data_IF_418402517764
#
_entry.id   IF_418402517764
#
_cell.length_a   1.000
_cell.length_b   1.000
_cell.length_c   1.000
_cell.angle_alpha   90.00
_cell.angle_beta   90.00
_cell.angle_gamma   90.00
#
_symmetry.space_group_name_H-M   'P 1'
#
loop_
_entity.id
_entity.type
_entity.pdbx_description
1 polymer ?
#
# COMPACT_ATOMS: atom_id res chain seq x y z
N UNK A 1 -23.49 -12.29 -7.85
CA UNK A 1 -24.04 -11.46 -8.57
C UNK A 1 -23.64 -11.51 -9.73
N UNK A 2 -24.40 -10.19 -10.58
CA UNK A 2 -23.76 -10.09 -11.73
C UNK A 2 -23.36 -9.11 -12.18
N UNK A 3 -22.39 -8.95 -13.00
CA UNK A 3 -21.65 -7.37 -13.66
C UNK A 3 -22.31 -6.41 -13.82
N UNK A 4 -22.18 -5.26 -13.31
CA UNK A 4 -23.02 -4.06 -13.19
C UNK A 4 -22.56 -3.60 -14.70
N UNK A 5 -21.10 -3.43 -15.15
CA UNK A 5 -21.60 -3.02 -16.44
C UNK A 5 -21.25 -3.78 -17.74
N UNK A 6 -21.30 -5.39 -17.65
CA UNK A 6 -21.85 -5.81 -18.61
C UNK A 6 -23.03 -7.25 -18.72
N UNK A 7 -23.41 -6.98 -17.61
CA UNK A 7 -24.64 -8.31 -16.70
C UNK A 7 -24.09 -9.52 -16.82
N UNK A 8 -22.68 -9.93 -17.04
CA UNK A 8 -22.37 -11.31 -17.08
C UNK A 8 -22.36 -11.95 -15.74
N UNK A 9 -22.25 -13.35 -15.71
CA UNK A 9 -21.61 -13.49 -13.94
C UNK A 9 -20.67 -12.83 -13.92
N UNK A 10 -20.10 -13.23 -12.29
CA UNK A 10 -18.75 -12.33 -11.74
C UNK A 10 -18.38 -13.52 -10.49
N UNK A 11 -17.49 -14.01 -10.37
CA UNK A 11 -16.43 -14.96 -9.27
C UNK A 11 -16.52 -14.03 -8.18
N UNK A 12 -16.70 -14.72 -7.08
CA UNK A 12 -16.68 -13.98 -5.89
C UNK A 12 -14.94 -14.60 -5.48
N UNK A 13 -13.99 -13.91 -5.59
CA UNK A 13 -12.74 -13.72 -4.42
C UNK A 13 -12.94 -13.99 -3.08
N UNK A 14 -13.38 -14.78 -2.30
CA UNK A 14 -13.48 -14.45 -1.04
C UNK A 14 -12.08 -14.00 0.30
N UNK A 15 -11.00 -14.74 -0.20
CA UNK A 15 -10.15 -13.94 0.59
C UNK A 15 -9.72 -12.88 0.35
N UNK A 16 -10.32 -12.12 -0.51
CA UNK A 16 -9.78 -10.44 -1.18
C UNK A 16 -10.87 -9.80 -1.20
N UNK A 17 -12.30 -10.29 -1.11
CA UNK A 17 -13.29 -9.73 -0.83
C UNK A 17 -14.02 -8.70 -2.00
N UNK A 18 -13.63 -9.11 -3.16
CA UNK A 18 -14.11 -8.45 -4.17
C UNK A 18 -15.08 -9.91 -5.20
N UNK A 19 -15.51 -8.86 -6.66
CA UNK A 19 -16.04 -9.91 -7.38
C UNK A 19 -15.17 -9.62 -8.64
N UNK A 20 -15.04 -10.76 -9.82
CA UNK A 20 -14.35 -10.63 -10.34
C UNK A 20 -15.34 -10.99 -11.79
N UNK A 21 -15.38 -10.31 -12.84
CA UNK A 21 -15.68 -10.04 -14.08
C UNK A 21 -15.04 -10.91 -15.70
N UNK A 22 -14.95 -12.35 -15.61
CA UNK A 22 -14.02 -12.72 -16.77
C UNK A 22 -14.39 -12.18 -18.15
N UNK A 23 -15.86 -11.45 -18.13
CA UNK A 23 -15.84 -11.31 -19.78
C UNK A 23 -15.39 -9.89 -20.09
N UNK A 24 -15.84 -8.78 -18.98
CA UNK A 24 -15.15 -7.39 -19.29
C UNK A 24 -13.88 -7.25 -17.98
N UNK A 25 -13.66 -7.94 -17.59
CA UNK A 25 -12.17 -8.25 -17.10
C UNK A 25 -12.16 -6.89 -15.41
N UNK A 26 -13.72 -6.59 -15.21
CA UNK A 26 -13.69 -5.44 -14.08
C UNK A 26 -14.11 -6.15 -12.86
N UNK A 27 -13.23 -5.43 -11.82
CA UNK A 27 -13.64 -5.76 -10.43
C UNK A 27 -14.92 -5.28 -9.82
N UNK A 28 -15.56 -5.53 -8.70
CA UNK A 28 -16.56 -5.01 -8.06
C UNK A 28 -16.29 -5.29 -6.51
N UNK A 29 -15.73 -3.90 -5.87
CA UNK A 29 -15.74 -4.03 -4.42
C UNK A 29 -17.12 -3.74 -3.54
N UNK A 30 -17.53 -4.94 -3.11
CA UNK A 30 -18.68 -4.94 -2.12
C UNK A 30 -18.44 -3.74 -0.92
N UNK A 31 -17.13 -3.07 -0.44
CA UNK A 31 -17.07 -2.03 0.23
C UNK A 31 -15.78 -1.20 -0.33
N UNK A 32 -16.42 -0.54 -0.82
CA UNK A 32 -15.57 0.70 -1.86
C UNK A 32 -14.29 1.96 -0.79
N UNK A 33 -14.70 1.74 0.29
CA UNK A 33 -14.09 2.64 1.42
C UNK A 33 -13.13 1.86 2.26
N UNK A 34 -12.04 1.79 1.61
CA UNK A 34 -10.59 1.17 2.75
C UNK A 34 -10.32 2.47 3.74
N UNK A 35 -10.94 2.02 4.89
CA UNK A 35 -10.53 3.14 6.01
C UNK A 35 -9.53 3.82 5.64
N UNK A 36 -9.44 5.13 5.81
CA UNK A 36 -8.49 5.93 6.14
C UNK A 36 -7.84 6.29 5.03
N UNK A 37 -8.31 5.51 3.46
CA UNK A 37 -7.52 5.64 2.53
C UNK A 37 -8.33 7.26 1.82
N UNK A 38 -7.22 8.43 1.06
CA UNK A 38 -7.63 9.21 0.30
C UNK A 38 -6.86 9.41 -0.59
N UNK A 39 -7.86 9.73 -1.87
CA UNK A 39 -6.80 9.94 -3.40
C UNK A 39 -6.67 11.44 -2.89
N UNK A 40 -5.61 11.60 -3.60
CA UNK A 40 -5.12 13.26 -3.50
C UNK A 40 -5.16 13.49 -5.02
N UNK A 41 -4.77 12.94 -5.75
CA UNK A 41 -5.24 13.12 -6.80
C UNK A 41 -4.32 11.95 -7.89
N UNK A 42 -4.07 12.81 -9.28
CA UNK A 42 -3.36 11.43 -11.00
C UNK A 42 -1.83 11.45 -9.53
N UNK A 43 -1.33 10.55 -10.82
CA UNK A 43 0.19 10.19 -10.39
C UNK A 43 1.04 11.42 -11.13
N UNK A 44 1.92 12.03 -10.71
CA UNK A 44 2.57 12.76 -11.10
C UNK A 44 3.75 12.25 -11.99
N UNK A 45 4.52 11.17 -11.49
CA UNK A 45 5.49 10.22 -11.86
C UNK A 45 4.95 9.22 -13.06
N UNK A 46 3.91 8.92 -13.28
CA UNK A 46 3.37 8.21 -14.18
C UNK A 46 3.45 6.75 -13.65
N UNK A 47 3.43 6.72 -12.43
CA UNK A 47 3.84 4.76 -12.55
C UNK A 47 2.27 3.84 -12.44
N UNK A 48 2.44 2.69 -13.02
CA UNK A 48 1.01 2.09 -13.42
C UNK A 48 1.43 1.05 -12.77
N UNK A 49 -0.14 0.00 -12.41
CA UNK A 49 0.07 -0.72 -12.06
C UNK A 49 0.34 -2.19 -12.11
N UNK A 50 1.19 -3.15 -11.46
CA UNK A 50 2.05 -3.70 -11.61
C UNK A 50 1.13 -5.22 -12.90
N UNK A 51 -0.56 -5.02 -11.93
CA UNK A 51 -0.65 -6.34 -12.61
C UNK A 51 -1.92 -5.47 -14.06
N UNK A 52 -2.37 -4.27 -13.74
CA UNK A 52 -3.62 -3.92 -14.28
C UNK A 52 -3.14 -3.16 -15.40
N UNK A 53 -1.34 -2.59 -15.18
CA UNK A 53 -0.97 -1.51 -16.18
C UNK A 53 -2.04 -0.73 -16.67
N UNK A 54 -2.67 0.27 -15.72
CA UNK A 54 -3.81 0.90 -15.80
C UNK A 54 -2.39 2.27 -14.56
N UNK A 55 -3.20 3.43 -15.03
CA UNK A 55 -2.03 4.34 -14.21
C UNK A 55 -2.70 4.47 -12.80
N UNK A 56 -1.76 4.60 -11.99
CA UNK A 56 -2.16 4.23 -10.42
C UNK A 56 -2.72 6.15 -10.01
N UNK A 57 -3.57 6.04 -9.01
CA UNK A 57 -4.15 7.69 -8.15
C UNK A 57 -2.74 7.62 -6.91
N UNK A 58 -2.26 8.23 -6.99
CA UNK A 58 -1.50 9.38 -6.10
C UNK A 58 -2.94 9.05 -4.47
N UNK A 59 -2.02 8.81 -3.14
CA UNK A 59 -3.40 8.38 -2.10
C UNK A 59 -2.10 9.22 -0.94
N UNK A 60 -3.00 9.32 -0.17
CA UNK A 60 -2.53 9.10 1.47
C UNK A 60 -3.72 8.08 1.94
N UNK A 61 -2.70 7.65 2.90
CA UNK A 61 -3.35 6.78 4.17
C UNK A 61 -3.37 7.48 5.46
N UNK A 62 -4.17 7.77 6.15
CA UNK A 62 -4.66 8.68 7.56
C UNK A 62 -3.96 9.88 7.71
N UNK A 63 -3.72 10.68 6.14
CA UNK A 63 -3.46 12.00 6.20
C UNK A 63 -1.92 11.77 5.98
N UNK A 64 -0.91 10.74 6.16
CA UNK A 64 0.51 10.77 6.73
C UNK A 64 1.29 9.75 5.98
N UNK A 65 0.85 9.02 5.28
CA UNK A 65 1.17 7.79 4.68
C UNK A 65 0.94 8.16 3.36
N UNK A 66 2.01 8.22 2.38
CA UNK A 66 2.00 8.60 0.82
C UNK A 66 2.00 7.16 0.24
N UNK A 67 1.46 7.13 -0.86
CA UNK A 67 1.46 5.96 -1.77
C UNK A 67 0.32 6.01 -2.77
N UNK A 68 0.25 4.69 -3.74
CA UNK A 68 -0.41 5.10 -4.87
C UNK A 68 -1.69 3.71 -4.76
N UNK A 69 -2.65 4.27 -5.55
CA UNK A 69 -3.86 2.90 -5.51
C UNK A 69 -3.62 2.51 -6.93
N UNK A 70 -4.29 1.41 -7.39
CA UNK A 70 -4.70 0.94 -8.88
C UNK A 70 -6.10 1.68 -8.63
N UNK A 71 -7.19 2.30 -9.27
CA UNK A 71 -8.10 2.58 -9.92
C UNK A 71 -9.05 1.79 -10.05
N UNK A 72 -8.35 0.54 -10.41
CA UNK A 72 -8.84 -0.53 -10.91
C UNK A 72 -9.35 -2.21 -10.36
N UNK A 73 -8.18 -2.27 -9.86
CA UNK A 73 -8.05 -3.14 -8.67
C UNK A 73 -8.08 -3.15 -6.85
N UNK A 74 -7.27 -1.59 -6.93
CA UNK A 74 -7.69 -1.23 -5.65
C UNK A 74 -6.68 -1.39 -5.17
N UNK A 75 -5.38 -2.58 -5.69
CA UNK A 75 -4.20 -3.09 -4.86
C UNK A 75 -3.29 -1.48 -4.93
N UNK A 76 -2.44 -1.51 -3.57
CA UNK A 76 -1.51 -0.54 -3.05
C UNK A 76 -0.31 -0.81 -3.31
N UNK A 77 0.54 0.49 -3.76
CA UNK A 77 2.28 0.44 -3.78
C UNK A 77 2.61 1.61 -2.79
N UNK A 78 3.71 1.17 -1.78
CA UNK A 78 4.10 1.81 -1.13
C UNK A 78 5.27 1.77 -0.60
N UNK A 79 6.17 2.85 -0.49
CA UNK A 79 7.82 2.17 -0.20
C UNK A 79 7.42 1.53 1.21
N UNK A 80 9.34 0.73 1.09
CA UNK A 80 8.73 0.01 2.46
C UNK A 80 9.17 0.53 4.06
N UNK A 81 9.18 1.64 3.85
CA UNK A 81 9.36 2.43 5.42
C UNK A 81 7.67 2.80 5.85
N UNK A 82 7.13 3.19 4.66
CA UNK A 82 6.00 4.01 4.55
C UNK A 82 4.94 3.18 5.26
N UNK A 83 5.24 1.55 4.21
CA UNK A 83 4.51 0.72 4.96
C UNK A 83 4.30 0.60 6.21
N UNK A 84 5.67 0.10 6.88
CA UNK A 84 5.92 -0.25 7.67
C UNK A 84 5.65 0.66 9.04
N UNK A 85 5.84 1.83 9.03
CA UNK A 85 5.35 3.09 9.66
C UNK A 85 4.05 3.41 9.88
N UNK A 86 3.22 2.68 8.39
CA UNK A 86 2.16 2.68 8.62
C UNK A 86 1.25 1.85 9.46
N UNK A 87 1.54 0.54 9.31
CA UNK A 87 1.15 -0.51 10.06
C UNK A 87 1.38 -0.42 11.81
N UNK A 88 2.93 0.27 11.75
CA UNK A 88 3.26 0.27 13.46
C UNK A 88 2.34 1.14 14.43
N UNK A 89 2.13 2.52 13.08
CA UNK A 89 1.37 3.35 13.42
C UNK A 89 -0.83 2.67 14.12
N UNK A 90 -0.74 1.81 12.68
CA UNK A 90 -2.33 1.67 13.11
C UNK A 90 -2.27 0.73 14.56
N UNK A 91 -1.22 -0.19 14.52
CA UNK A 91 -1.31 -1.34 15.26
C UNK A 91 -1.20 -1.00 16.58
N UNK A 92 -0.63 -0.12 16.33
CA UNK A 92 -0.24 0.46 18.24
C UNK A 92 -1.14 1.42 18.73
N UNK A 93 -2.38 1.43 18.12
CA UNK A 93 -3.54 2.72 18.00
C UNK A 93 -5.04 1.44 18.16
N UNK A 94 -4.89 0.57 18.03
CA UNK A 94 -5.77 -0.36 17.72
C UNK A 94 -6.43 -0.87 18.75
N UNK A 95 -7.65 -0.27 18.67
CA UNK A 95 -9.42 -0.37 19.81
C UNK A 95 -9.97 -1.62 19.68
N UNK A 96 -10.17 -2.07 18.37
CA UNK A 96 -10.76 -3.30 18.22
C UNK A 96 -10.05 -4.69 18.38
N UNK A 97 -11.25 -5.49 18.63
CA UNK A 97 -10.73 -6.60 18.60
C UNK A 97 -9.96 -7.32 17.68
N UNK A 98 -8.74 -8.18 17.32
CA UNK A 98 -8.05 -8.47 16.36
C UNK A 98 -9.20 -9.25 15.51
N UNK A 99 -8.71 -9.30 13.87
CA UNK A 99 -9.91 -10.09 13.50
C UNK A 99 -8.99 -11.82 13.37
N UNK A 100 -9.45 -12.57 13.20
CA UNK A 100 -9.10 -13.91 13.02
C UNK A 100 -7.84 -14.41 12.11
N UNK A 101 -6.61 -14.69 11.88
CA UNK A 101 -6.32 -15.60 11.03
C UNK A 101 -6.69 -15.66 9.49
N UNK A 102 -7.19 -15.42 8.62
CA UNK A 102 -7.20 -16.17 7.47
C UNK A 102 -6.13 -16.70 6.59
N UNK A 103 -6.67 -17.71 5.80
CA UNK A 103 -5.85 -18.39 5.28
C UNK A 103 -5.03 -17.80 3.95
N UNK A 104 -3.97 -17.39 3.63
CA UNK A 104 -3.74 -17.04 2.21
C UNK A 104 -3.58 -18.01 1.23
N UNK A 105 -3.81 -17.83 -0.10
CA UNK A 105 -4.06 -18.44 -0.97
C UNK A 105 -2.77 -18.77 -1.63
N UNK A 106 -2.08 -20.55 -1.38
CA UNK A 106 -0.39 -20.66 -1.97
C UNK A 106 -0.60 -20.46 -3.01
N UNK A 107 -1.52 -20.21 -4.18
CA UNK A 107 -1.42 -20.01 -5.96
C UNK A 107 -0.92 -18.38 -5.79
N UNK A 108 -1.31 -17.60 -4.85
CA UNK A 108 -0.73 -16.16 -5.10
C UNK A 108 0.94 -16.21 -4.79
N UNK A 109 1.41 -17.27 -4.02
CA UNK A 109 3.46 -17.22 -4.10
C UNK A 109 4.47 -17.18 -5.82
N UNK A 110 3.28 -17.69 -6.97
CA UNK A 110 3.34 -18.62 -8.29
C UNK A 110 2.71 -17.38 -9.14
N UNK A 111 3.06 -16.48 -8.93
CA UNK A 111 2.68 -15.01 -9.65
C UNK A 111 3.88 -14.46 -10.08
N UNK A 112 3.98 -13.88 -11.44
CA UNK A 112 5.20 -13.13 -11.55
C UNK A 112 4.79 -11.29 -11.86
N UNK A 113 5.62 -10.62 -11.09
CA UNK A 113 4.73 -9.66 -10.84
C UNK A 113 5.91 -8.42 -10.95
N UNK A 114 5.84 -7.77 -12.02
CA UNK A 114 7.02 -6.94 -11.97
C UNK A 114 6.89 -5.09 -11.57
N UNK A 115 8.03 -4.68 -11.25
CA UNK A 115 7.81 -3.20 -10.84
C UNK A 115 7.33 -2.32 -11.19
N UNK A 116 6.85 -1.33 -11.31
CA UNK A 116 6.30 -0.25 -11.72
C UNK A 116 7.01 0.80 -12.26
N UNK A 117 8.19 0.82 -11.76
CA UNK A 117 9.93 1.61 -11.94
C UNK A 117 10.49 0.75 -12.31
N UNK A 118 11.33 0.45 -12.16
CA UNK A 118 12.98 -0.34 -12.95
C UNK A 118 12.50 -1.62 -13.59
N UNK A 119 11.02 -2.25 -13.87
CA UNK A 119 10.42 -3.08 -14.75
C UNK A 119 11.22 -4.68 -14.21
N UNK A 120 11.60 -4.75 -13.30
CA UNK A 120 12.11 -5.78 -12.76
C UNK A 120 11.54 -6.70 -12.29
N UNK A 121 11.33 -7.94 -12.24
CA UNK A 121 10.43 -8.80 -11.21
C UNK A 121 11.02 -8.62 -9.95
N UNK A 122 9.68 -8.79 -9.58
CA UNK A 122 9.33 -8.42 -7.86
C UNK A 122 9.21 -9.44 -7.08
N UNK A 123 10.44 -9.87 -6.12
CA UNK A 123 9.71 -10.85 -5.44
C UNK A 123 8.79 -11.09 -4.73
N UNK A 124 8.14 -12.29 -4.55
CA UNK A 124 6.69 -12.56 -4.11
C UNK A 124 6.85 -13.40 -2.41
N UNK A 125 6.47 -13.13 -1.83
CA UNK A 125 6.65 -14.02 -0.74
C UNK A 125 5.25 -13.87 0.19
N UNK A 126 5.47 -14.84 1.17
CA UNK A 126 4.41 -14.59 2.26
C UNK A 126 5.02 -13.62 3.41
N UNK A 127 4.36 -12.39 3.99
CA UNK A 127 4.83 -11.93 4.72
C UNK A 127 4.85 -11.80 5.96
N UNK A 128 6.35 -11.92 6.47
CA UNK A 128 6.61 -12.53 7.82
C UNK A 128 6.14 -11.85 9.00
N UNK A 129 5.34 -10.74 8.60
CA UNK A 129 4.54 -10.13 9.93
C UNK A 129 3.07 -10.40 10.06
N UNK A 130 2.29 -9.57 10.72
CA UNK A 130 0.89 -10.08 10.87
C UNK A 130 0.20 -9.80 9.93
N UNK A 131 -0.97 -10.73 10.13
CA UNK A 131 -2.01 -10.81 8.83
C UNK A 131 -1.93 -11.78 8.03
N UNK A 132 -1.03 -12.45 7.49
CA UNK A 132 -0.58 -14.23 6.94
C UNK A 132 -0.78 -13.86 5.52
N UNK A 133 -0.37 -12.79 4.64
CA UNK A 133 -0.90 -12.04 3.71
C UNK A 133 0.62 -12.61 2.62
N UNK A 134 0.06 -12.30 1.02
CA UNK A 134 1.51 -12.69 0.22
C UNK A 134 2.18 -11.21 -0.16
N UNK A 135 3.28 -10.44 -0.44
CA UNK A 135 3.77 -9.00 -0.74
C UNK A 135 4.73 -9.37 -1.72
N UNK A 136 4.27 -8.29 -3.20
CA UNK A 136 5.76 -8.53 -3.73
C UNK A 136 6.15 -7.04 -3.63
N UNK A 137 7.72 -7.27 -3.66
CA UNK A 137 8.98 -6.24 -3.24
C UNK A 137 9.49 -6.35 -4.01
N UNK A 138 10.14 -4.79 -4.58
CA UNK A 138 11.21 -4.38 -5.48
C UNK A 138 12.72 -3.84 -4.47
N UNK A 139 13.27 -4.85 -4.31
CA UNK A 139 14.40 -4.43 -3.80
C UNK A 139 14.90 -3.53 -4.42
N UNK A 140 15.58 -3.39 -5.53
CA UNK A 140 16.36 -2.17 -6.31
C UNK A 140 15.14 -0.92 -6.23
N UNK A 141 13.91 -0.78 -6.09
CA UNK A 141 13.36 0.87 -5.79
C UNK A 141 12.94 0.63 -4.34
N UNK A 142 12.85 -0.29 -3.34
CA UNK A 142 12.67 -0.28 -1.86
C UNK A 142 10.90 0.15 -1.84
N UNK A 143 10.11 -0.62 -2.84
CA UNK A 143 8.58 -0.58 -3.19
C UNK A 143 8.24 -2.20 -2.59
N UNK A 144 6.75 -1.91 -2.03
CA UNK A 144 5.95 -2.70 -1.72
C UNK A 144 4.47 -2.81 -2.60
N UNK A 145 4.21 -3.86 -3.38
CA UNK A 145 3.12 -4.16 -3.48
C UNK A 145 2.21 -4.56 -2.78
N UNK A 146 0.65 -4.73 -2.39
CA UNK A 146 -0.52 -5.03 -1.57
C UNK A 146 -1.77 -5.48 -2.90
N UNK A 147 -1.99 -6.75 -2.58
CA UNK A 147 -3.23 -6.35 -2.90
C UNK A 147 -4.56 -6.21 -1.94
N UNK A 148 -5.53 -5.49 -2.81
CA UNK A 148 -6.91 -5.13 -2.29
C UNK A 148 -7.23 -6.18 -0.70
N UNK A 149 -7.31 -5.67 0.18
CA UNK A 149 -7.53 -5.47 1.54
C UNK A 149 -6.47 -6.66 2.14
N UNK A 150 -5.12 -6.41 1.66
CA UNK A 150 -4.39 -6.85 2.36
C UNK A 150 -3.55 -6.00 3.64
N UNK A 151 -3.46 -4.67 3.42
CA UNK A 151 -2.82 -3.86 4.33
C UNK A 151 -3.69 -3.80 5.57
N UNK A 152 -5.19 -4.01 5.65
CA UNK A 152 -6.41 -4.02 6.26
C UNK A 152 -5.90 -5.23 7.16
N UNK A 153 -5.94 -6.75 6.78
CA UNK A 153 -5.76 -8.08 6.98
C UNK A 153 -4.21 -7.95 8.08
N UNK A 154 -3.16 -7.04 7.43
CA UNK A 154 -2.15 -6.78 8.91
C UNK A 154 -2.78 -6.25 9.76
N UNK A 155 -3.16 -4.88 9.61
CA UNK A 155 -3.33 -3.75 10.36
C UNK A 155 -4.52 -4.57 11.76
N UNK A 156 -5.50 -5.13 11.27
CA UNK A 156 -6.18 -6.28 12.12
C UNK A 156 -5.84 -7.53 12.70
N UNK A 157 -4.95 -7.76 12.22
CA UNK A 157 -4.25 -9.32 12.55
C UNK A 157 -4.11 -9.12 14.16
N UNK A 158 -4.39 -10.64 14.60
CA UNK A 158 -3.73 -10.28 16.37
C UNK A 158 -2.42 -10.32 16.66
N UNK A 159 -1.77 -9.86 17.91
CA UNK A 159 -0.54 -9.59 17.73
C UNK A 159 -0.28 -8.89 19.53
N UNK A 160 0.72 -9.06 19.67
CA UNK A 160 1.25 -8.65 21.27
C UNK A 160 1.77 -6.93 20.94
N UNK A 161 1.80 -6.31 19.46
CA UNK A 161 2.09 -5.21 19.36
C UNK A 161 1.14 -4.27 19.47
N UNK A 162 -0.49 -4.62 18.70
CA UNK A 162 -1.81 -4.11 19.21
C UNK A 162 -2.06 -3.35 20.52
N UNK A 163 -2.35 -2.09 20.67
CA UNK A 163 -2.73 -1.31 21.46
C UNK A 163 -1.27 -0.79 22.38
N UNK A 164 -0.38 -1.33 21.90
CA UNK A 164 0.70 -0.98 22.91
C UNK A 164 1.63 0.12 22.17
N UNK A 165 1.76 1.60 22.84
CA UNK A 165 2.25 2.65 21.89
C UNK A 165 3.80 2.27 21.68
N UNK A 166 3.89 3.46 20.46
CA UNK A 166 5.07 3.12 20.04
C UNK A 166 6.16 4.01 20.60
N UNK A 167 7.62 3.11 21.26
CA UNK A 167 8.53 4.12 21.88
C UNK A 167 8.69 5.40 21.45
N UNK A 168 8.79 6.13 21.84
CA UNK A 168 8.74 7.94 21.65
C UNK A 168 10.51 7.65 20.70
N UNK A 169 10.92 8.25 19.06
CA UNK A 169 11.83 7.67 18.65
C UNK A 169 12.83 9.16 19.64
N UNK A 170 13.69 8.51 19.45
CA UNK A 170 14.76 9.64 20.23
C UNK A 170 15.35 10.33 19.85
N UNK A 171 15.20 10.83 18.48
CA UNK A 171 15.72 12.19 17.43
C UNK A 171 14.99 13.47 17.75
N UNK A 172 13.85 13.73 18.79
CA UNK A 172 13.29 14.74 19.10
C UNK A 172 14.01 15.45 20.19
N UNK A 173 15.32 15.06 20.68
CA UNK A 173 16.38 15.94 21.47
C UNK A 173 17.50 16.53 20.57
N UNK A 174 17.25 17.65 20.07
CA UNK A 174 18.26 18.15 19.47
C UNK A 174 17.51 19.04 18.10
N UNK A 175 16.12 19.59 18.77
CA UNK A 175 15.99 20.66 18.32
C UNK A 175 16.63 22.02 18.89
N UNK A 176 17.91 22.26 18.85
CA UNK A 176 17.94 24.06 19.73
C UNK A 176 16.60 24.76 19.45
N UNK A 177 16.28 25.70 20.36
CA UNK A 177 15.20 26.67 20.00
C UNK A 177 16.09 27.91 19.84
N UNK A 178 16.30 28.25 18.87
CA UNK A 178 17.07 29.36 17.79
C UNK A 178 16.94 29.50 16.26
N UNK A 179 16.09 29.36 15.86
CA UNK A 179 16.08 30.25 14.76
C UNK A 179 14.90 30.85 14.28
N UNK A 180 14.33 31.78 14.63
CA UNK A 180 12.72 32.55 14.03
C UNK A 180 13.73 32.89 12.82
N UNK A 181 12.54 32.39 11.57
CA UNK A 181 12.53 33.01 10.09
C UNK A 181 11.73 32.26 9.45
N UNK A 182 10.64 32.93 9.16
CA UNK A 182 9.43 32.53 8.63
C UNK A 182 10.11 31.48 6.59
N UNK A 183 9.62 31.01 7.10
CA UNK A 183 9.93 30.48 5.83
C UNK A 183 8.31 28.81 5.10
N UNK A 184 7.53 29.21 4.08
CA UNK A 184 6.36 28.18 3.83
C UNK A 184 6.87 26.98 3.98
N UNK A 185 6.00 26.44 4.02
CA UNK A 185 5.78 25.11 4.49
C UNK A 185 5.94 24.25 3.05
N UNK A 186 7.00 24.29 2.32
CA UNK A 186 7.30 24.02 0.86
C UNK A 186 7.58 22.17 1.33
N UNK A 187 7.15 21.47 1.93
CA UNK A 187 6.14 19.85 1.15
C UNK A 187 8.14 19.28 1.49
N UNK A 188 7.45 18.49 2.68
CA UNK A 188 8.80 17.51 2.64
C UNK A 188 8.62 16.34 1.00
N UNK A 189 8.26 16.66 0.45
CA UNK A 189 7.90 15.68 -1.00
C UNK A 189 9.08 15.38 -1.47
N UNK A 190 10.01 16.77 -1.52
CA UNK A 190 11.47 17.20 -2.23
C UNK A 190 12.65 16.41 -1.77
N UNK A 191 12.40 15.89 -0.32
CA UNK A 191 13.41 15.13 -0.21
C UNK A 191 13.34 13.73 0.07
N UNK A 192 12.64 12.86 -0.83
CA UNK A 192 12.71 11.81 -1.21
C UNK A 192 12.69 11.27 -2.82
N UNK A 193 12.11 12.31 -3.64
CA UNK A 193 11.72 12.36 -4.86
C UNK A 193 13.45 12.39 -5.74
N UNK A 194 14.02 13.78 -5.03
CA UNK A 194 15.69 14.14 -5.58
C UNK A 194 16.84 12.90 -5.62
N UNK A 195 17.22 11.99 -4.85
CA UNK A 195 17.73 11.31 -4.99
C UNK A 195 17.19 10.05 -5.74
N UNK A 196 15.92 10.18 -6.52
CA UNK A 196 15.57 8.56 -7.41
C UNK A 196 15.94 9.21 -8.07
N UNK A 197 16.26 10.89 -8.74
CA UNK A 197 16.12 10.89 -10.10
C UNK A 197 17.65 11.27 -10.44
N UNK A 198 18.24 11.39 -9.55
CA UNK A 198 19.85 11.84 -9.78
C UNK A 198 20.24 10.32 -10.02
N UNK A 199 20.11 9.37 -9.61
CA UNK A 199 20.96 8.06 -9.87
C UNK A 199 20.08 7.43 -11.21
N UNK A 200 19.13 8.08 -11.91
CA UNK A 200 18.87 7.75 -13.62
C UNK A 200 19.40 8.72 -14.47
N UNK A 201 19.80 9.87 -14.15
CA UNK A 201 20.76 10.95 -15.21
C UNK A 201 22.29 10.89 -15.34
N UNK A 202 22.74 9.85 -14.58
CA UNK A 202 23.98 10.03 -14.03
C UNK A 202 24.70 8.46 -14.30
N UNK A 203 24.72 8.58 -16.22
CA UNK A 203 25.06 7.46 -16.86
C UNK A 203 25.35 7.90 -18.52
#
# INVERSE_FOLDING_TARGET
MNCPQCGAPTTLFRERDYYYCEHCQSYHFPDQDQEGLRILGENPEGTHCPGCRVLLNLITYDDFFRGYQCPKCQGLLFNRTTFRDAIDFHRSRAKTPPEPFSLFDPGELDRDTYCSVCQKEMETFQYNGPGNIVIDTCHSCDLIWLDYGELQKVVNAPGKDRGVPLPKRQDEKKADPAHKSGGDPKTSFEAWVIPLLESIFSK
#
